data_IF_339975658842
#
_entry.id   IF_339975658842
#
_cell.length_a   1.000
_cell.length_b   1.000
_cell.length_c   1.000
_cell.angle_alpha   90.00
_cell.angle_beta   90.00
_cell.angle_gamma   90.00
#
_symmetry.space_group_name_H-M   'P 1'
#
loop_
_entity.id
_entity.type
_entity.pdbx_description
1 polymer ?
#
# COMPACT_ATOMS: atom_id res chain seq x y z
N UNK A 1 -19.18 23.89 0.46
CA UNK A 1 -18.72 22.48 1.33
C UNK A 1 -18.40 21.38 0.50
N UNK A 2 -19.36 21.33 -0.63
CA UNK A 2 -18.65 20.29 -1.41
C UNK A 2 -17.53 20.18 -1.97
N UNK A 3 -16.82 21.64 -2.73
CA UNK A 3 -15.29 20.81 -3.03
C UNK A 3 -14.28 20.53 -2.22
N UNK A 4 -14.41 20.96 -0.58
CA UNK A 4 -13.61 20.32 0.48
C UNK A 4 -13.46 19.12 0.99
N UNK A 5 -14.84 18.27 1.07
CA UNK A 5 -14.68 16.89 1.00
C UNK A 5 -13.93 16.00 0.24
N UNK A 6 -14.51 16.53 -1.09
CA UNK A 6 -14.29 16.14 -2.36
C UNK A 6 -11.90 15.90 -2.23
N UNK A 7 -11.96 17.02 -2.30
CA UNK A 7 -10.09 17.25 -1.96
C UNK A 7 -9.70 16.04 -0.97
N UNK A 8 -10.38 16.52 0.57
CA UNK A 8 -10.30 15.23 1.34
C UNK A 8 -10.03 14.03 0.93
N UNK A 9 -11.07 13.58 0.20
CA UNK A 9 -10.86 12.12 -0.55
C UNK A 9 -10.13 12.33 -1.27
N UNK A 10 -9.68 12.73 -2.46
CA UNK A 10 -8.64 12.86 -3.26
C UNK A 10 -7.57 12.47 -2.12
N UNK A 11 -6.92 13.23 -1.34
CA UNK A 11 -5.63 12.85 -0.87
C UNK A 11 -5.97 12.03 -0.21
N UNK A 12 -6.96 11.40 0.58
CA UNK A 12 -7.05 10.01 1.23
C UNK A 12 -6.80 8.85 -0.03
N UNK A 13 -6.87 9.08 -1.08
CA UNK A 13 -6.80 8.11 -2.14
C UNK A 13 -5.56 7.63 -2.61
N UNK A 14 -5.03 9.16 -2.92
CA UNK A 14 -3.58 9.39 -3.00
C UNK A 14 -2.47 8.90 -2.05
N UNK A 15 -2.73 9.19 -0.79
CA UNK A 15 -2.27 8.11 0.31
C UNK A 15 -2.31 6.60 0.39
N UNK A 16 -3.70 6.04 -0.03
CA UNK A 16 -3.73 4.86 0.14
C UNK A 16 -2.95 4.17 -1.68
N UNK A 17 -3.03 4.93 -2.51
CA UNK A 17 -1.89 4.59 -3.77
C UNK A 17 -0.66 4.62 -3.32
N UNK A 18 -0.04 5.59 -2.17
CA UNK A 18 1.17 5.57 -2.18
C UNK A 18 1.70 4.20 -1.24
N UNK A 19 0.85 3.97 -0.23
CA UNK A 19 0.61 2.84 1.03
C UNK A 19 0.98 1.29 -0.20
N UNK A 20 -0.47 1.31 -0.89
CA UNK A 20 -0.33 -0.12 -1.54
C UNK A 20 0.47 -0.40 -2.86
N UNK A 21 0.71 0.97 -3.62
CA UNK A 21 1.65 1.03 -4.88
C UNK A 21 2.91 -0.09 -4.93
N UNK A 22 3.55 0.55 -3.67
CA UNK A 22 5.25 -0.23 -4.25
C UNK A 22 5.37 -2.18 -3.77
N UNK A 23 4.18 -2.12 -2.72
CA UNK A 23 3.97 -3.41 -2.20
C UNK A 23 2.88 -4.66 -3.74
N UNK A 24 2.37 -3.90 -4.41
CA UNK A 24 1.75 -4.12 -5.29
C UNK A 24 2.72 -3.99 -6.76
N UNK A 25 3.27 -3.61 -6.86
CA UNK A 25 4.49 -3.50 -7.78
C UNK A 25 5.58 -4.76 -7.61
N UNK A 26 5.61 -4.73 -6.74
CA UNK A 26 6.50 -5.60 -6.62
C UNK A 26 5.81 -7.03 -6.48
N UNK A 27 4.60 -7.62 -5.74
CA UNK A 27 4.19 -8.94 -6.19
C UNK A 27 3.58 -8.88 -7.08
N UNK A 28 3.53 -7.87 -8.42
CA UNK A 28 3.08 -8.13 -9.48
C UNK A 28 4.35 -8.53 -10.51
N UNK A 29 5.36 -7.87 -10.06
CA UNK A 29 6.75 -8.27 -11.15
C UNK A 29 6.65 -9.59 -10.64
N UNK A 30 7.21 -10.55 -9.54
CA UNK A 30 7.57 -11.55 -8.60
C UNK A 30 6.43 -12.57 -9.10
N UNK A 31 4.94 -12.17 -9.16
CA UNK A 31 3.83 -13.39 -9.45
C UNK A 31 4.35 -13.39 -10.93
N UNK A 32 4.34 -12.24 -11.21
CA UNK A 32 4.44 -12.80 -13.15
C UNK A 32 5.77 -13.79 -13.38
N UNK A 33 6.76 -13.19 -12.90
CA UNK A 33 7.63 -14.16 -12.86
C UNK A 33 8.18 -15.55 -12.30
N UNK A 34 7.35 -15.69 -11.17
CA UNK A 34 6.71 -17.12 -10.91
C UNK A 34 5.84 -18.18 -11.57
N UNK A 35 4.44 -17.05 -11.96
CA UNK A 35 4.37 -17.96 -13.20
C UNK A 35 4.45 -18.64 -14.30
N UNK A 36 5.37 -17.62 -15.26
CA UNK A 36 6.49 -17.81 -16.01
C UNK A 36 7.19 -19.44 -15.83
N UNK A 37 7.84 -19.45 -14.67
CA UNK A 37 8.45 -20.77 -14.21
C UNK A 37 7.95 -21.83 -14.20
N UNK A 38 6.53 -21.43 -13.30
CA UNK A 38 5.63 -22.57 -13.02
C UNK A 38 5.23 -23.06 -14.43
N UNK A 39 4.62 -22.61 -15.59
CA UNK A 39 4.49 -23.06 -16.55
C UNK A 39 5.23 -23.65 -17.38
N UNK A 40 6.62 -23.29 -17.42
CA UNK A 40 8.07 -23.68 -18.48
C UNK A 40 8.69 -25.38 -17.73
N UNK A 41 8.24 -25.47 -16.08
CA UNK A 41 8.89 -26.30 -15.51
C UNK A 41 7.75 -27.55 -15.17
N UNK A 42 5.87 -27.16 -15.69
CA UNK A 42 5.04 -27.68 -15.55
C UNK A 42 4.93 -28.09 -14.23
N UNK A 43 5.43 -27.47 -13.08
CA UNK A 43 5.46 -27.90 -11.72
C UNK A 43 4.04 -26.63 -11.11
N UNK A 44 3.23 -27.64 -10.79
CA UNK A 44 1.83 -26.81 -10.18
C UNK A 44 1.50 -27.02 -8.80
N UNK A 45 2.73 -27.40 -8.14
CA UNK A 45 2.50 -27.22 -6.53
C UNK A 45 2.20 -25.70 -5.57
N UNK A 46 1.00 -25.90 -5.63
CA UNK A 46 0.29 -24.73 -4.64
C UNK A 46 1.20 -24.01 -4.09
N UNK A 47 2.38 -24.85 -2.76
CA UNK A 47 3.10 -24.32 -1.98
C UNK A 47 4.06 -23.67 -2.43
N UNK A 48 4.83 -24.03 -3.55
CA UNK A 48 5.70 -23.57 -4.26
C UNK A 48 5.29 -21.89 -4.56
N UNK A 49 4.57 -22.09 -5.24
CA UNK A 49 3.92 -20.98 -5.67
C UNK A 49 3.92 -19.65 -4.57
N UNK A 50 3.60 -20.38 -3.44
CA UNK A 50 3.16 -19.01 -2.16
C UNK A 50 4.70 -18.52 -1.92
N UNK A 51 5.45 -19.69 -1.23
CA UNK A 51 6.58 -19.06 -0.37
C UNK A 51 7.55 -17.93 -0.93
N UNK A 52 7.85 -18.03 -2.12
CA UNK A 52 8.72 -17.20 -2.60
C UNK A 52 8.01 -15.68 -2.62
N UNK A 53 6.47 -15.30 -2.76
CA UNK A 53 5.98 -14.36 -2.76
C UNK A 53 5.54 -14.13 -1.44
N UNK A 54 5.34 -14.22 -0.53
CA UNK A 54 5.27 -14.24 0.98
C UNK A 54 7.23 -13.65 1.10
N UNK A 55 7.69 -14.10 1.06
CA UNK A 55 9.28 -13.36 1.54
C UNK A 55 9.45 -12.69 0.65
N UNK A 56 8.80 -12.28 -0.26
CA UNK A 56 9.35 -10.89 -1.72
C UNK A 56 8.51 -9.55 -0.89
N UNK A 57 7.11 -10.25 0.04
CA UNK A 57 6.19 -9.22 0.29
C UNK A 57 6.77 -8.83 1.29
N UNK A 58 7.69 -9.51 2.03
CA UNK A 58 8.19 -9.68 3.58
C UNK A 58 9.35 -8.53 3.64
N UNK A 59 10.12 -8.59 2.06
CA UNK A 59 11.14 -7.93 2.25
C UNK A 59 10.96 -6.80 1.74
N UNK A 60 9.96 -6.21 1.07
CA UNK A 60 9.35 -5.07 1.24
C UNK A 60 8.55 -4.19 1.85
N UNK A 61 7.90 -5.05 2.85
CA UNK A 61 7.09 -4.27 3.93
C UNK A 61 8.67 -4.22 5.10
N UNK A 62 9.31 -5.02 4.95
CA UNK A 62 11.14 -4.52 5.97
C UNK A 62 11.40 -3.24 5.94
N UNK A 63 11.64 -3.17 3.99
CA UNK A 63 12.02 -1.77 3.68
C UNK A 63 11.54 -0.64 3.83
N UNK A 64 9.93 -0.91 3.47
CA UNK A 64 9.10 0.08 3.20
C UNK A 64 8.25 0.68 4.25
N UNK A 65 8.05 -0.38 5.09
CA UNK A 65 6.87 -0.36 5.98
C UNK A 65 7.70 1.04 7.27
N UNK A 66 8.71 1.24 7.45
CA UNK A 66 9.02 2.61 8.46
C UNK A 66 8.49 3.66 7.33
N UNK A 67 8.68 3.72 6.19
CA UNK A 67 8.25 4.97 5.59
C UNK A 67 6.30 5.04 5.59
N UNK A 68 5.94 3.50 5.03
CA UNK A 68 4.77 3.66 4.96
C UNK A 68 3.44 4.08 6.61
N UNK A 69 4.10 3.86 7.63
CA UNK A 69 4.17 4.58 8.37
C UNK A 69 4.16 5.91 9.15
N UNK A 70 5.19 6.39 8.43
CA UNK A 70 5.66 7.61 8.42
C UNK A 70 4.56 8.24 7.91
N UNK A 71 4.16 8.17 6.77
CA UNK A 71 3.11 8.75 5.74
C UNK A 71 1.93 8.58 6.63
N UNK A 72 1.35 7.62 7.12
CA UNK A 72 0.15 6.88 7.51
C UNK A 72 -0.20 8.30 8.90
N UNK A 73 0.86 8.54 9.55
CA UNK A 73 0.91 8.98 11.16
C UNK A 73 0.62 10.44 10.37
N UNK A 74 1.73 11.13 9.52
CA UNK A 74 1.44 12.71 9.24
C UNK A 74 0.37 13.04 8.68
N UNK A 75 -0.51 11.53 7.92
CA UNK A 75 -1.79 12.00 7.42
C UNK A 75 -2.65 12.00 8.47
N UNK A 76 -2.57 11.42 9.69
CA UNK A 76 -3.64 11.05 10.71
C UNK A 76 -3.48 12.38 11.71
N UNK A 77 -2.13 13.30 11.95
CA UNK A 77 -2.10 14.55 12.30
C UNK A 77 -2.70 15.31 11.26
N UNK A 78 -2.80 15.56 10.52
CA UNK A 78 -3.39 16.71 9.73
C UNK A 78 -4.90 16.41 9.61
N UNK A 79 -5.33 14.96 10.03
CA UNK A 79 -6.67 14.76 9.66
C UNK A 79 -7.36 15.67 10.94
N UNK A 80 -6.30 15.17 12.77
CA UNK A 80 -7.12 15.47 13.51
C UNK A 80 -6.77 17.63 13.77
N UNK A 81 -6.18 17.85 12.69
CA UNK A 81 -5.58 19.00 13.21
C UNK A 81 -6.92 19.72 12.49
N UNK A 82 -7.31 19.55 11.48
CA UNK A 82 -8.52 19.81 10.41
C UNK A 82 -9.92 19.72 11.26
N UNK A 83 -10.15 18.36 11.92
CA UNK A 83 -11.38 18.30 12.97
C UNK A 83 -11.15 19.67 13.96
N UNK A 84 -10.08 19.44 14.79
CA UNK A 84 -9.69 20.93 15.54
C UNK A 84 -10.36 22.14 15.13
N UNK A 85 -9.37 22.50 14.21
CA UNK A 85 -10.03 23.75 13.03
C UNK A 85 -11.86 23.71 12.91
N UNK A 86 -12.15 22.98 12.48
CA UNK A 86 -13.55 22.85 12.58
C UNK A 86 -14.71 22.88 13.79
N UNK A 87 -13.85 22.52 14.68
CA UNK A 87 -14.50 22.40 16.14
C UNK A 87 -14.24 23.51 16.77
N UNK A 88 -13.49 24.39 16.58
CA UNK A 88 -12.88 25.55 17.25
C UNK A 88 -13.47 26.88 16.56
N UNK A 89 -13.71 27.08 15.77
CA UNK A 89 -15.15 28.47 15.19
C UNK A 89 -16.04 28.56 16.26
N UNK A 90 -16.23 30.26 16.72
CA UNK A 90 -17.58 29.79 17.64
C UNK A 90 -18.65 30.21 16.24
#
# INVERSE_FOLDING_TARGET
MDNQSALAVREALWMALQLAGPPLIAMLAVGLVISVFQALTQIQEATLAFLPKLVVLGVVLLLLGPSMVGSMRGYAASLFDRMVAVGGQP
#
